data_IF_385747666601
#
_entry.id   IF_385747666601
#
_cell.length_a   1.000
_cell.length_b   1.000
_cell.length_c   1.000
_cell.angle_alpha   90.00
_cell.angle_beta   90.00
_cell.angle_gamma   90.00
#
_symmetry.space_group_name_H-M   'P 1'
#
loop_
_entity.id
_entity.type
_entity.pdbx_description
1 polymer ?
#
# COMPACT_ATOMS: atom_id res chain seq x y z
N UNK A 1 21.63 -10.18 16.04
CA UNK A 1 21.16 -9.18 14.97
C UNK A 1 19.91 -9.14 14.32
N UNK A 2 19.26 -8.36 15.22
CA UNK A 2 17.95 -8.22 14.55
C UNK A 2 17.39 -7.18 13.61
N UNK A 3 17.46 -7.85 12.34
CA UNK A 3 17.25 -6.58 11.42
C UNK A 3 15.88 -6.03 11.48
N UNK A 4 15.96 -4.61 12.14
CA UNK A 4 15.06 -3.82 12.69
C UNK A 4 14.04 -2.77 11.63
N UNK A 5 13.42 -3.73 10.64
CA UNK A 5 12.44 -3.23 10.38
C UNK A 5 11.82 -2.06 10.59
N UNK A 6 11.78 -1.21 10.44
CA UNK A 6 11.65 0.53 11.80
C UNK A 6 10.39 0.52 11.45
N UNK A 7 10.06 0.30 12.38
CA UNK A 7 8.27 0.60 12.68
C UNK A 7 7.50 1.41 12.41
N UNK A 8 6.55 1.49 11.70
CA UNK A 8 5.77 2.92 11.49
C UNK A 8 5.79 3.42 12.68
N UNK A 9 5.61 4.87 13.20
CA UNK A 9 5.95 5.21 14.00
C UNK A 9 4.33 5.19 14.53
N UNK A 10 3.18 4.38 14.61
CA UNK A 10 1.92 4.80 14.76
C UNK A 10 1.56 4.95 16.03
N UNK A 11 0.44 5.55 16.24
CA UNK A 11 0.03 5.96 17.65
C UNK A 11 -0.62 5.01 17.85
N UNK A 12 -0.39 5.02 19.53
CA UNK A 12 -1.24 3.92 20.13
C UNK A 12 -2.11 4.63 20.97
N UNK A 13 -3.41 3.78 21.23
CA UNK A 13 -4.45 4.35 21.60
C UNK A 13 -4.12 5.06 23.16
N UNK A 14 -5.26 6.04 23.24
CA UNK A 14 -5.02 7.46 23.99
C UNK A 14 -3.75 8.52 24.22
N UNK A 15 -2.79 8.04 22.99
CA UNK A 15 -1.80 8.90 22.13
C UNK A 15 -2.47 10.98 22.17
N UNK A 16 -2.33 10.76 22.97
CA UNK A 16 -2.29 13.11 22.85
C UNK A 16 -2.15 13.51 21.45
N UNK A 17 -1.54 12.78 20.60
CA UNK A 17 -1.82 13.10 19.32
C UNK A 17 -2.76 12.83 18.49
N UNK A 18 -4.02 11.99 18.66
CA UNK A 18 -5.20 11.79 18.39
C UNK A 18 -6.43 12.61 18.42
N UNK A 19 -7.05 13.10 17.17
CA UNK A 19 -8.00 14.10 16.91
C UNK A 19 -7.79 15.47 17.56
N UNK A 20 -5.71 15.54 17.53
CA UNK A 20 -5.08 17.22 17.47
C UNK A 20 -4.70 17.82 16.66
N UNK A 21 -4.51 17.34 15.31
CA UNK A 21 -3.92 17.78 13.85
C UNK A 21 -4.71 19.01 13.32
N UNK A 22 -4.09 19.15 12.21
CA UNK A 22 -4.68 20.15 11.58
C UNK A 22 -5.20 19.47 9.81
N UNK A 23 -5.68 20.19 9.42
CA UNK A 23 -5.78 19.73 7.65
C UNK A 23 -6.10 21.25 7.02
N UNK A 24 -5.51 22.38 6.51
CA UNK A 24 -5.83 23.74 5.92
C UNK A 24 -5.81 23.29 4.64
N UNK A 25 -4.89 22.50 4.17
CA UNK A 25 -4.98 22.27 2.97
C UNK A 25 -5.99 21.24 2.24
N UNK A 26 -6.68 20.74 3.19
CA UNK A 26 -7.74 19.45 2.59
C UNK A 26 -7.35 18.22 2.17
N UNK A 27 -6.31 18.12 2.58
CA UNK A 27 -5.62 16.82 2.15
C UNK A 27 -6.61 15.91 2.12
N UNK A 28 -6.78 14.96 1.01
CA UNK A 28 -7.67 13.74 1.06
C UNK A 28 -7.08 12.36 1.81
N UNK A 29 -5.58 12.29 2.11
CA UNK A 29 -4.96 11.09 2.32
C UNK A 29 -3.43 11.91 3.56
N UNK A 30 -3.37 10.71 4.15
CA UNK A 30 -1.84 10.75 4.98
C UNK A 30 -0.75 10.18 4.51
N UNK A 31 0.30 10.20 4.91
CA UNK A 31 1.31 10.37 4.23
C UNK A 31 1.78 8.52 3.40
N UNK A 32 1.06 8.07 3.85
CA UNK A 32 1.16 6.39 3.34
C UNK A 32 -0.03 6.71 2.28
N UNK A 33 -0.45 7.51 1.47
CA UNK A 33 -1.35 7.69 0.04
C UNK A 33 -2.57 7.24 0.35
N UNK A 34 -3.03 6.92 -0.87
CA UNK A 34 -4.32 7.07 -1.25
C UNK A 34 -4.52 5.46 -0.51
N UNK A 35 -5.92 5.09 0.38
CA UNK A 35 -6.35 4.62 0.93
C UNK A 35 -6.26 4.77 2.62
N UNK A 36 -5.31 5.93 2.82
CA UNK A 36 -5.31 6.17 4.30
C UNK A 36 -5.73 7.64 4.59
N UNK A 37 -7.38 7.78 4.70
CA UNK A 37 -7.38 9.10 4.76
C UNK A 37 -6.72 10.03 5.63
N UNK A 38 -7.16 11.07 5.26
CA UNK A 38 -5.88 12.44 6.52
C UNK A 38 -7.05 12.65 7.67
N UNK A 39 -7.63 12.45 7.62
CA UNK A 39 -8.67 12.72 9.19
C UNK A 39 -9.81 11.63 9.20
N UNK A 40 -9.10 10.82 10.29
CA UNK A 40 -10.61 9.78 10.57
C UNK A 40 -10.94 10.03 12.23
N UNK A 41 -12.22 10.64 12.13
CA UNK A 41 -12.76 10.63 13.61
C UNK A 41 -13.12 12.38 13.45
N UNK A 42 -12.81 13.14 14.50
CA UNK A 42 -13.39 14.88 14.46
C UNK A 42 -12.08 15.78 14.18
N UNK A 43 -10.84 15.49 13.62
CA UNK A 43 -9.35 15.71 13.22
C UNK A 43 -8.30 15.02 12.96
N UNK A 44 -7.82 15.51 12.36
CA UNK A 44 -6.24 14.69 11.42
C UNK A 44 -5.87 14.62 13.06
N UNK A 45 -4.68 13.01 12.89
CA UNK A 45 -3.80 13.10 13.91
C UNK A 45 -2.64 13.77 13.83
N UNK A 46 -1.64 14.03 14.67
CA UNK A 46 -0.78 15.02 14.78
C UNK A 46 0.23 13.54 14.22
N UNK A 47 1.28 14.24 12.98
CA UNK A 47 2.16 13.22 12.42
C UNK A 47 2.04 13.15 10.83
N UNK A 48 2.52 11.93 11.19
CA UNK A 48 2.25 11.40 9.08
C UNK A 48 1.50 10.43 9.28
N UNK A 49 0.75 9.67 10.21
CA UNK A 49 -0.56 9.21 10.27
C UNK A 49 -1.83 9.38 11.12
N UNK A 50 -2.84 8.81 10.90
CA UNK A 50 -4.29 8.52 11.40
C UNK A 50 -3.87 6.89 12.44
N UNK A 51 -2.67 6.63 12.52
CA UNK A 51 -2.80 5.07 13.14
C UNK A 51 -3.33 4.16 12.57
N UNK A 52 -3.73 3.49 12.99
CA UNK A 52 -4.64 2.22 12.86
C UNK A 52 -5.68 2.15 12.06
N UNK A 53 -5.90 3.64 11.08
CA UNK A 53 -6.83 3.97 10.17
C UNK A 53 -6.57 2.78 9.32
N UNK A 54 -7.93 1.93 9.03
CA UNK A 54 -7.84 0.64 7.90
C UNK A 54 -7.46 1.55 6.53
N UNK A 55 -6.92 0.57 6.10
CA UNK A 55 -6.33 0.91 4.58
C UNK A 55 -7.94 0.53 3.88
N UNK A 56 -8.10 1.38 3.65
CA UNK A 56 -9.57 1.54 2.20
C UNK A 56 -8.92 0.95 0.96
N UNK A 57 -9.37 -0.21 0.71
CA UNK A 57 -8.92 -1.32 0.08
C UNK A 57 -9.09 -0.55 -1.47
N UNK A 58 -7.82 0.30 -1.68
CA UNK A 58 -7.82 0.53 -3.59
C UNK A 58 -7.58 -0.93 -4.02
N UNK A 59 -8.22 -0.94 -5.26
CA UNK A 59 -8.40 -1.75 -5.93
C UNK A 59 -6.88 -1.75 -7.16
N UNK A 60 -5.98 -2.55 -6.56
CA UNK A 60 -4.93 -2.87 -7.22
C UNK A 60 -5.31 -3.56 -8.55
N UNK A 61 -5.21 -2.84 -10.22
CA UNK A 61 -4.96 -3.46 -10.94
C UNK A 61 -4.87 -4.63 -11.43
N UNK A 62 -5.27 -6.09 -11.60
CA UNK A 62 -4.73 -7.07 -11.72
C UNK A 62 -5.08 -7.75 -12.82
N UNK A 63 -3.76 -8.59 -13.64
CA UNK A 63 -4.99 -9.32 -14.97
C UNK A 63 -5.66 -9.99 -14.52
N UNK A 64 -6.81 -10.34 -15.52
CA UNK A 64 -7.65 -11.41 -15.05
C UNK A 64 -6.74 -12.77 -15.53
N UNK A 65 -7.87 -13.92 -14.98
CA UNK A 65 -7.53 -15.32 -14.95
C UNK A 65 -7.00 -15.96 -15.94
N UNK A 66 -7.70 -15.31 -17.66
CA UNK A 66 -7.03 -16.10 -18.66
C UNK A 66 -6.32 -14.72 -19.33
N UNK A 67 -6.29 -13.79 -18.53
CA UNK A 67 -4.79 -12.80 -19.21
C UNK A 67 -3.07 -13.31 -18.81
N UNK A 68 -3.75 -13.90 -17.81
CA UNK A 68 -2.50 -14.62 -16.60
C UNK A 68 -2.02 -15.84 -17.21
N UNK A 69 -2.97 -16.15 -17.74
CA UNK A 69 -2.76 -18.12 -18.70
C UNK A 69 -2.39 -17.60 -19.46
N UNK A 70 -2.77 -16.59 -20.46
CA UNK A 70 -1.71 -16.21 -21.86
C UNK A 70 -0.34 -15.71 -22.19
N UNK A 71 0.03 -14.93 -20.85
CA UNK A 71 1.24 -14.74 -20.59
C UNK A 71 2.15 -15.54 -20.33
N UNK A 72 1.72 -16.64 -19.12
CA UNK A 72 2.12 -17.73 -18.83
C UNK A 72 2.40 -18.99 -20.36
N UNK A 73 1.60 -18.69 -20.84
CA UNK A 73 1.63 -19.93 -22.25
C UNK A 73 2.80 -18.97 -22.95
N UNK A 74 2.75 -17.67 -23.41
CA UNK A 74 3.45 -17.12 -24.58
C UNK A 74 5.07 -16.93 -23.61
N UNK A 75 5.33 -16.67 -21.98
CA UNK A 75 6.58 -16.80 -21.52
C UNK A 75 6.98 -18.15 -21.35
N UNK A 76 6.77 -19.34 -21.59
CA UNK A 76 6.75 -20.74 -21.40
C UNK A 76 7.47 -21.11 -22.56
N UNK A 77 6.46 -20.64 -23.94
CA UNK A 77 6.71 -20.96 -25.10
C UNK A 77 7.95 -20.60 -25.57
N UNK A 78 8.33 -19.29 -25.38
CA UNK A 78 9.35 -17.86 -25.89
C UNK A 78 10.55 -19.10 -24.95
N UNK A 79 10.57 -18.78 -23.65
CA UNK A 79 11.83 -19.88 -22.99
C UNK A 79 11.70 -21.41 -23.51
N UNK A 80 10.91 -22.36 -24.41
CA UNK A 80 11.24 -23.32 -24.33
C UNK A 80 11.80 -23.25 -25.89
N UNK A 81 11.19 -22.28 -27.04
CA UNK A 81 11.84 -22.27 -28.21
C UNK A 81 13.38 -21.87 -28.48
N UNK A 82 14.22 -20.61 -27.48
CA UNK A 82 14.78 -20.38 -26.97
C UNK A 82 15.77 -21.84 -26.48
N UNK A 83 15.16 -22.57 -25.92
CA UNK A 83 16.53 -24.30 -25.38
C UNK A 83 16.75 -24.84 -26.42
N UNK A 84 15.37 -25.02 -27.31
CA UNK A 84 15.91 -25.70 -28.37
C UNK A 84 16.64 -25.31 -29.68
N UNK A 85 16.95 -23.89 -29.62
CA UNK A 85 17.78 -23.01 -30.63
C UNK A 85 19.35 -23.22 -29.74
N UNK A 86 19.32 -23.64 -28.76
CA UNK A 86 20.51 -23.65 -28.24
C UNK A 86 21.40 -25.14 -27.82
N UNK A 87 20.92 -25.65 -28.25
CA UNK A 87 21.47 -27.52 -28.38
C UNK A 87 21.10 -27.83 -29.79
#
# INVERSE_FOLDING_TARGET
MADRNVGTHLLLDGSPAIDRGSNPDNLDFEQRGPGFPRVVGVAANIGATEGNAQRLATAVPVLGPWALAALSALVGGLGWRRRRRSG
#
